data_IF_179110516604
#
_entry.id   IF_179110516604
#
_cell.length_a   1.000
_cell.length_b   1.000
_cell.length_c   1.000
_cell.angle_alpha   90.00
_cell.angle_beta   90.00
_cell.angle_gamma   90.00
#
_symmetry.space_group_name_H-M   'P 1'
#
loop_
_entity.id
_entity.type
_entity.pdbx_description
1 polymer ?
#
# COMPACT_ATOMS: atom_id res chain seq x y z
N UNK A 1 -38.07 -22.41 47.25
CA UNK A 1 -38.50 -21.35 47.74
C UNK A 1 -36.95 -20.78 47.61
N UNK A 2 -38.21 -19.23 47.20
CA UNK A 2 -37.11 -17.95 46.84
C UNK A 2 -35.71 -17.55 47.97
N UNK A 3 -34.72 -16.98 47.40
CA UNK A 3 -34.69 -15.72 46.96
C UNK A 3 -33.56 -15.17 45.65
N UNK A 4 -34.08 -14.13 45.20
CA UNK A 4 -33.51 -13.37 44.81
C UNK A 4 -32.22 -12.00 45.48
N UNK A 5 -31.48 -11.67 45.00
CA UNK A 5 -31.27 -10.45 45.25
C UNK A 5 -30.29 -10.13 44.26
N UNK A 6 -30.70 -8.66 43.36
CA UNK A 6 -29.94 -8.13 42.65
C UNK A 6 -28.56 -7.26 43.56
N UNK A 7 -27.52 -6.72 43.40
CA UNK A 7 -27.41 -5.27 42.99
C UNK A 7 -25.88 -4.93 42.79
N UNK A 8 -25.54 -3.86 41.89
CA UNK A 8 -24.91 -2.82 41.88
C UNK A 8 -23.44 -2.93 41.91
N UNK A 9 -22.82 -2.38 40.44
CA UNK A 9 -21.82 -1.32 40.79
C UNK A 9 -20.35 -1.50 41.34
N UNK A 10 -19.08 -1.14 40.60
CA UNK A 10 -18.81 -0.22 40.10
C UNK A 10 -17.33 -0.01 39.07
N UNK A 11 -17.07 0.98 38.68
CA UNK A 11 -15.90 1.27 37.72
C UNK A 11 -15.72 0.80 36.50
N UNK A 12 -15.77 1.21 35.55
CA UNK A 12 -15.76 2.86 35.26
C UNK A 12 -13.96 3.69 35.23
N UNK A 13 -13.40 3.98 34.22
CA UNK A 13 -13.26 4.44 33.00
C UNK A 13 -12.09 4.92 32.21
N UNK A 14 -11.80 4.33 31.04
CA UNK A 14 -12.49 5.65 29.90
C UNK A 14 -11.00 6.71 29.91
N UNK A 15 -10.88 6.64 28.15
CA UNK A 15 -9.99 7.26 27.69
C UNK A 15 -10.68 7.36 25.72
N UNK A 16 -11.77 7.96 25.38
CA UNK A 16 -11.39 9.10 24.94
C UNK A 16 -10.73 9.78 23.48
N UNK A 17 -11.69 9.46 22.67
CA UNK A 17 -11.35 9.77 21.13
C UNK A 17 -11.52 11.50 20.95
N UNK A 18 -10.61 12.16 21.05
CA UNK A 18 -11.18 13.47 20.21
C UNK A 18 -11.52 13.76 19.27
N UNK A 19 -12.69 14.47 19.19
CA UNK A 19 -12.97 15.21 17.90
C UNK A 19 -12.77 16.44 18.11
N UNK A 20 -12.56 17.56 17.04
CA UNK A 20 -12.60 18.66 16.50
C UNK A 20 -13.53 19.21 15.95
N UNK A 21 -14.48 19.94 16.44
CA UNK A 21 -15.68 20.69 15.69
C UNK A 21 -14.72 22.28 15.46
N UNK A 22 -15.10 22.53 14.59
CA UNK A 22 -15.08 24.73 14.30
C UNK A 22 -16.55 24.56 13.21
N UNK A 23 -17.19 25.65 14.10
CA UNK A 23 -18.16 26.20 13.66
C UNK A 23 -18.34 27.00 12.63
N UNK A 24 -19.10 27.12 11.71
CA UNK A 24 -19.90 29.13 10.97
C UNK A 24 -19.45 29.33 9.78
N UNK A 25 -20.13 29.97 9.20
CA UNK A 25 -21.50 30.22 9.09
C UNK A 25 -22.08 30.77 7.44
N UNK A 26 -23.55 30.47 7.18
CA UNK A 26 -23.98 31.22 5.86
C UNK A 26 -23.91 30.03 5.00
N UNK A 27 -25.05 29.65 4.24
CA UNK A 27 -26.57 30.10 4.65
C UNK A 27 -27.18 31.01 2.64
N UNK A 28 -27.57 29.90 2.04
CA UNK A 28 -29.22 29.89 1.16
C UNK A 28 -29.65 29.07 1.10
N UNK A 29 -31.10 29.52 0.94
CA UNK A 29 -32.42 28.97 1.34
C UNK A 29 -33.01 28.18 -0.21
N UNK A 30 -33.75 26.90 0.13
CA UNK A 30 -33.86 26.01 -0.84
C UNK A 30 -35.13 26.55 -1.13
N UNK A 31 -35.33 26.80 -2.66
CA UNK A 31 -36.97 26.50 -3.40
C UNK A 31 -36.94 25.16 -4.23
N UNK A 32 -37.61 23.92 -3.87
CA UNK A 32 -38.53 23.36 -4.45
C UNK A 32 -39.01 23.61 -5.43
N UNK A 33 -38.52 23.11 -6.69
CA UNK A 33 -39.61 22.80 -8.19
C UNK A 33 -39.49 21.18 -8.19
N UNK A 34 -40.27 20.90 -7.99
CA UNK A 34 -40.26 19.06 -8.36
C UNK A 34 -40.37 19.25 -9.58
N UNK A 35 -38.93 18.42 -9.59
CA UNK A 35 -38.74 17.77 -10.71
C UNK A 35 -38.27 15.98 -9.74
N UNK A 36 -38.96 15.11 -10.12
CA UNK A 36 -38.82 13.70 -10.22
C UNK A 36 -37.08 13.69 -10.73
N UNK A 37 -36.16 13.99 -10.21
CA UNK A 37 -35.01 13.70 -10.80
C UNK A 37 -34.81 12.33 -10.40
N UNK A 38 -35.17 11.34 -11.07
CA UNK A 38 -34.67 10.10 -11.20
C UNK A 38 -33.17 9.98 -11.15
N UNK A 39 -33.05 9.81 -9.75
CA UNK A 39 -31.30 10.09 -9.07
C UNK A 39 -30.76 9.48 -10.45
N UNK A 40 -29.66 10.62 -11.27
CA UNK A 40 -28.56 9.87 -12.02
C UNK A 40 -28.20 9.00 -12.18
N UNK A 41 -28.12 7.56 -12.13
CA UNK A 41 -27.48 6.55 -11.57
C UNK A 41 -25.66 6.61 -12.40
N UNK A 42 -25.38 7.05 -10.81
CA UNK A 42 -23.80 7.47 -11.16
C UNK A 42 -23.13 6.53 -11.34
N UNK A 43 -23.28 6.22 -12.81
CA UNK A 43 -22.84 5.01 -14.06
C UNK A 43 -21.09 5.27 -13.73
N UNK A 44 -20.66 3.97 -13.67
CA UNK A 44 -19.30 4.29 -13.60
C UNK A 44 -18.52 4.06 -15.05
N UNK A 45 -17.81 5.28 -15.53
CA UNK A 45 -17.58 5.85 -16.68
C UNK A 45 -16.32 5.97 -17.04
N UNK A 46 -15.86 5.64 -18.27
CA UNK A 46 -14.22 5.79 -18.50
C UNK A 46 -13.71 7.11 -17.92
N UNK A 47 -14.23 8.15 -18.39
CA UNK A 47 -13.96 9.30 -17.84
C UNK A 47 -13.54 9.83 -16.47
N UNK A 48 -14.84 8.87 -15.20
CA UNK A 48 -14.74 8.69 -13.82
C UNK A 48 -13.68 8.34 -13.64
N UNK A 49 -13.43 6.99 -13.98
CA UNK A 49 -12.44 6.40 -13.73
C UNK A 49 -10.87 6.71 -14.34
N UNK A 50 -10.62 7.44 -15.43
CA UNK A 50 -9.49 8.12 -15.45
C UNK A 50 -9.40 9.38 -14.36
N UNK A 51 -10.35 10.15 -14.15
CA UNK A 51 -10.45 10.80 -12.90
C UNK A 51 -9.78 10.20 -12.34
N UNK A 52 -10.58 9.28 -11.72
CA UNK A 52 -10.00 8.50 -9.98
C UNK A 52 -8.51 7.71 -10.25
N UNK A 53 -8.11 7.56 -11.11
CA UNK A 53 -6.94 6.83 -11.30
C UNK A 53 -5.98 8.09 -11.40
N UNK A 54 -5.42 8.99 -11.89
CA UNK A 54 -5.16 9.64 -12.53
C UNK A 54 -5.32 10.52 -11.09
N UNK A 55 -5.81 10.42 -10.32
CA UNK A 55 -5.64 11.35 -8.70
C UNK A 55 -4.88 10.24 -7.64
N UNK A 56 -5.31 9.14 -7.69
CA UNK A 56 -4.92 7.74 -6.79
C UNK A 56 -3.34 7.69 -7.29
N UNK A 57 -2.88 7.61 -8.65
CA UNK A 57 -1.60 7.12 -9.00
C UNK A 57 -0.55 8.06 -8.83
N UNK A 58 -1.14 9.20 -8.57
CA UNK A 58 -0.40 10.23 -7.94
C UNK A 58 0.45 10.20 -6.40
N UNK A 59 -0.09 8.81 -5.53
CA UNK A 59 0.01 8.79 -4.38
C UNK A 59 0.78 7.57 -4.62
N UNK A 60 2.13 7.71 -4.24
CA UNK A 60 3.16 6.44 -4.02
C UNK A 60 2.21 5.34 -3.08
N UNK A 61 1.79 5.55 -2.26
CA UNK A 61 1.02 4.69 -1.39
C UNK A 61 -0.07 3.86 -2.44
N UNK A 62 -0.34 3.73 -3.80
CA UNK A 62 -1.51 3.43 -4.57
C UNK A 62 -0.80 3.10 -5.99
N UNK A 63 0.41 3.56 -6.03
CA UNK A 63 1.09 2.98 -7.68
C UNK A 63 1.38 1.64 -7.21
N UNK A 64 1.40 0.56 -8.61
CA UNK A 64 1.68 -0.64 -8.65
C UNK A 64 2.99 -0.96 -7.81
N UNK A 65 2.81 -2.19 -7.08
CA UNK A 65 3.95 -2.51 -6.31
C UNK A 65 5.57 -2.74 -7.42
N UNK A 66 4.80 -2.79 -9.07
CA UNK A 66 5.89 -3.09 -9.93
C UNK A 66 6.31 -2.20 -9.99
N UNK A 67 6.14 -0.91 -9.79
CA UNK A 67 6.82 0.57 -9.61
C UNK A 67 7.76 0.63 -9.00
N UNK A 68 8.06 -0.08 -8.09
CA UNK A 68 8.90 -0.43 -6.70
C UNK A 68 10.31 -1.06 -6.52
N UNK A 69 11.58 -0.70 -6.27
CA UNK A 69 12.41 -1.26 -5.85
C UNK A 69 12.04 -2.10 -4.22
N UNK A 70 12.08 -3.24 -4.33
CA UNK A 70 12.04 -4.09 -2.78
C UNK A 70 12.91 -4.47 -2.50
N UNK A 71 13.13 -4.06 -1.09
CA UNK A 71 13.76 -4.74 -0.05
C UNK A 71 12.93 -5.40 1.59
N UNK A 72 13.59 -6.25 1.41
CA UNK A 72 13.34 -7.36 2.89
C UNK A 72 13.49 -6.47 3.96
N UNK A 73 12.77 -6.84 4.73
CA UNK A 73 13.05 -6.21 6.60
C UNK A 73 11.97 -5.85 6.90
N UNK A 74 12.10 -5.37 8.27
CA UNK A 74 11.06 -4.33 8.97
C UNK A 74 11.27 -2.80 8.56
N UNK A 75 9.77 -2.42 8.98
CA UNK A 75 9.81 -0.73 8.55
C UNK A 75 11.38 -0.20 9.03
N UNK A 76 12.06 0.73 8.01
CA UNK A 76 12.85 1.37 8.02
C UNK A 76 12.53 2.40 9.11
N UNK A 77 13.61 2.99 10.11
CA UNK A 77 14.90 2.74 10.20
C UNK A 77 14.80 0.96 10.94
N UNK A 78 15.77 0.10 10.70
CA UNK A 78 15.79 -1.40 11.12
C UNK A 78 17.48 -1.46 11.31
N UNK A 79 17.12 -2.85 12.17
CA UNK A 79 18.60 -3.53 11.57
C UNK A 79 18.17 -4.72 10.99
N UNK A 80 18.68 -5.13 10.26
CA UNK A 80 18.10 -6.51 9.32
C UNK A 80 19.75 -7.36 9.54
N UNK A 81 19.34 -8.90 9.29
CA UNK A 81 20.11 -9.70 8.92
C UNK A 81 21.57 -9.13 7.46
N UNK A 82 22.59 -8.77 7.68
CA UNK A 82 23.64 -8.40 7.14
C UNK A 82 23.98 -9.52 6.05
N UNK A 83 23.42 -10.65 5.38
CA UNK A 83 23.22 -11.36 4.77
C UNK A 83 22.16 -11.18 3.68
N UNK A 84 20.93 -10.70 3.96
CA UNK A 84 20.33 -10.08 3.10
C UNK A 84 20.51 -8.90 2.43
N UNK A 85 21.41 -8.10 2.42
CA UNK A 85 22.19 -7.28 1.31
C UNK A 85 23.14 -7.61 0.77
N UNK A 86 23.48 -9.06 0.49
CA UNK A 86 24.88 -9.32 -0.41
C UNK A 86 24.56 -10.50 -1.15
N UNK A 87 25.01 -10.62 -1.66
CA UNK A 87 25.14 -11.75 -2.84
C UNK A 87 25.63 -13.25 -2.20
N UNK A 88 25.45 -14.17 -2.50
CA UNK A 88 26.46 -15.19 -2.19
C UNK A 88 27.48 -15.47 -2.29
N UNK A 89 28.33 -14.66 -3.09
CA UNK A 89 29.68 -14.08 -3.14
C UNK A 89 30.25 -13.06 -1.96
N UNK A 90 29.60 -12.28 -1.05
CA UNK A 90 29.89 -11.68 -0.31
C UNK A 90 29.69 -10.16 -0.82
N UNK A 91 29.51 -9.94 -1.71
CA UNK A 91 29.35 -8.76 -2.19
C UNK A 91 27.65 -7.98 -2.21
N UNK A 92 28.11 -6.67 -2.23
CA UNK A 92 26.85 -6.34 -1.82
C UNK A 92 25.63 -6.27 -2.91
N UNK A 93 24.10 -6.64 -2.65
CA UNK A 93 23.70 -6.35 -3.84
C UNK A 93 23.58 -5.15 -4.94
N UNK A 94 23.46 -5.18 -6.50
CA UNK A 94 23.69 -4.05 -7.04
C UNK A 94 22.30 -3.19 -6.72
N UNK A 95 21.12 -3.83 -6.67
CA UNK A 95 20.09 -2.72 -5.94
C UNK A 95 20.66 -2.28 -4.73
N UNK A 96 20.90 -2.93 -3.69
CA UNK A 96 21.10 -2.17 -2.39
C UNK A 96 22.31 -1.19 -2.65
N UNK A 97 22.80 -1.37 -3.64
CA UNK A 97 24.51 -0.28 -3.64
C UNK A 97 23.70 0.62 -4.28
N UNK A 98 22.77 0.62 -5.12
CA UNK A 98 22.19 1.68 -6.17
C UNK A 98 21.67 2.26 -5.49
N UNK A 99 20.85 1.99 -4.40
CA UNK A 99 19.63 2.74 -3.61
C UNK A 99 20.80 3.33 -2.70
N UNK A 100 21.77 3.02 -2.17
CA UNK A 100 22.64 3.83 -0.98
C UNK A 100 23.64 5.17 -2.35
N UNK A 101 23.97 5.04 -3.20
CA UNK A 101 24.72 5.53 -4.05
C UNK A 101 23.63 6.91 -4.70
N UNK A 102 22.16 6.67 -4.79
CA UNK A 102 21.76 7.43 -5.26
C UNK A 102 20.52 7.84 -3.99
N UNK A 103 21.65 7.62 -2.93
CA UNK A 103 21.09 8.43 -1.53
C UNK A 103 19.65 8.26 -1.14
N UNK A 104 18.78 7.31 -1.21
CA UNK A 104 17.49 6.57 -0.69
C UNK A 104 17.25 5.88 0.52
N UNK A 105 18.73 5.49 0.64
CA UNK A 105 18.92 4.79 2.17
C UNK A 105 20.22 5.04 2.27
N UNK A 106 20.61 4.68 3.95
CA UNK A 106 22.36 4.77 4.28
C UNK A 106 22.38 3.13 4.80
N UNK A 107 23.44 2.67 5.11
CA UNK A 107 23.66 1.43 5.57
C UNK A 107 24.67 1.37 6.35
N UNK A 108 24.54 1.47 7.53
CA UNK A 108 25.97 1.04 8.37
C UNK A 108 25.80 -0.36 8.47
N UNK A 109 26.90 -1.23 7.36
CA UNK A 109 27.73 -2.63 7.76
C UNK A 109 28.64 -2.96 9.01
N UNK A 110 27.68 -4.29 9.53
CA UNK A 110 28.76 -4.57 10.44
C UNK A 110 28.50 -3.71 12.07
N UNK A 111 26.74 -3.60 11.44
CA UNK A 111 26.27 -3.32 12.84
C UNK A 111 26.53 -3.36 14.32
N UNK A 112 26.67 -4.81 14.56
CA UNK A 112 26.81 -5.47 15.70
C UNK A 112 26.71 -7.24 15.24
N UNK A 113 25.96 -8.20 16.54
CA UNK A 113 25.22 -9.68 16.05
C UNK A 113 24.60 -9.16 16.99
N UNK A 114 23.01 -10.02 16.70
CA UNK A 114 22.00 -10.19 17.74
C UNK A 114 20.97 -10.16 16.40
N UNK A 115 19.49 -10.19 17.08
CA UNK A 115 17.98 -10.26 16.50
C UNK A 115 18.16 -9.21 15.83
N UNK A 116 17.49 -9.81 14.16
CA UNK A 116 16.75 -8.58 13.25
C UNK A 116 15.53 -7.87 13.72
N UNK A 117 15.13 -6.57 13.55
CA UNK A 117 14.19 -5.90 13.98
C UNK A 117 12.79 -6.16 13.49
N UNK A 118 12.07 -6.76 14.49
CA UNK A 118 10.79 -7.24 13.69
C UNK A 118 9.79 -6.04 14.60
N UNK A 119 8.98 -5.86 14.01
CA UNK A 119 7.68 -4.33 14.41
C UNK A 119 6.39 -5.08 15.39
N UNK A 120 6.08 -5.79 14.33
CA UNK A 120 4.83 -6.56 14.76
C UNK A 120 5.06 -7.49 15.94
N UNK A 121 3.97 -7.41 16.99
CA UNK A 121 4.67 -8.00 18.42
C UNK A 121 4.18 -9.30 18.36
N UNK A 122 3.12 -9.68 17.53
CA UNK A 122 2.65 -11.09 17.73
C UNK A 122 3.54 -12.09 16.53
N UNK A 123 5.06 -11.48 15.68
CA UNK A 123 5.78 -12.42 15.24
C UNK A 123 7.45 -12.16 16.08
N UNK A 124 8.04 -13.06 15.98
CA UNK A 124 9.69 -13.23 16.06
C UNK A 124 10.12 -13.56 14.81
N UNK A 125 11.46 -12.78 15.08
CA UNK A 125 12.61 -13.57 13.69
C UNK A 125 12.89 -14.45 14.51
N UNK A 126 13.12 -15.33 13.85
CA UNK A 126 13.65 -17.24 14.05
C UNK A 126 15.65 -16.87 14.29
N UNK A 127 15.99 -15.41 13.26
CA UNK A 127 17.41 -15.25 13.46
C UNK A 127 17.76 -14.51 14.57
N UNK A 128 18.53 -14.96 15.52
CA UNK A 128 18.89 -14.55 16.70
C UNK A 128 20.25 -14.05 17.30
N UNK A 129 21.21 -14.33 16.39
CA UNK A 129 22.11 -14.15 16.55
C UNK A 129 23.42 -14.25 15.47
N UNK A 130 22.71 -13.39 14.83
CA UNK A 130 23.32 -12.94 13.54
C UNK A 130 23.67 -11.67 13.20
N UNK A 131 24.79 -11.83 12.10
CA UNK A 131 25.47 -10.32 12.13
C UNK A 131 24.50 -9.40 11.34
N UNK A 132 24.41 -8.06 11.66
CA UNK A 132 23.38 -7.30 11.33
C UNK A 132 23.75 -5.79 10.59
N UNK A 133 23.25 -5.25 9.88
CA UNK A 133 23.40 -3.93 9.18
C UNK A 133 22.19 -3.24 9.66
N UNK A 134 22.70 -2.09 10.04
CA UNK A 134 21.24 -0.96 9.74
C UNK A 134 21.34 -0.28 8.51
N UNK A 135 19.97 0.01 8.22
CA UNK A 135 19.41 0.64 7.42
C UNK A 135 18.56 1.86 7.67
N UNK A 136 18.65 3.19 7.33
CA UNK A 136 17.96 3.97 7.43
C UNK A 136 17.14 4.74 6.37
N UNK A 137 16.32 5.20 6.45
CA UNK A 137 15.54 6.31 5.47
C UNK A 137 16.82 7.80 5.15
N UNK A 138 16.98 8.15 4.45
CA UNK A 138 17.53 9.39 3.96
C UNK A 138 16.22 10.47 3.93
N UNK A 139 16.18 11.78 3.78
CA UNK A 139 15.09 12.38 3.74
C UNK A 139 14.99 12.56 1.93
N UNK A 140 15.77 12.23 1.47
CA UNK A 140 15.19 11.99 -0.18
C UNK A 140 14.41 10.75 -0.16
N UNK A 141 14.84 9.66 0.19
CA UNK A 141 13.93 8.33 0.01
C UNK A 141 13.02 8.44 0.55
N UNK A 142 12.37 9.11 1.61
CA UNK A 142 11.63 9.14 1.96
C UNK A 142 10.29 9.51 1.18
N UNK A 143 10.62 10.18 0.11
CA UNK A 143 9.15 10.52 -0.66
C UNK A 143 9.08 9.64 -1.34
N UNK A 144 9.61 8.34 -1.65
CA UNK A 144 9.20 7.35 -2.68
C UNK A 144 8.92 6.14 -1.71
N UNK A 145 9.43 6.22 -0.18
CA UNK A 145 9.25 5.05 0.75
C UNK A 145 7.82 4.58 0.69
N UNK A 146 7.22 3.87 0.94
CA UNK A 146 6.09 2.98 1.73
C UNK A 146 6.81 1.57 2.59
N UNK A 147 6.06 1.03 3.49
CA UNK A 147 5.90 -0.02 3.86
C UNK A 147 4.94 -1.12 3.45
N UNK A 148 5.00 -2.29 3.75
CA UNK A 148 3.74 -3.31 3.70
C UNK A 148 4.33 -4.62 4.48
N UNK A 149 3.31 -4.97 5.06
CA UNK A 149 3.19 -6.42 6.08
C UNK A 149 2.69 -7.00 5.60
N UNK A 150 2.25 -8.55 5.61
CA UNK A 150 1.20 -9.46 5.14
C UNK A 150 1.79 -10.47 5.38
N UNK A 151 0.67 -11.17 5.69
CA UNK A 151 0.69 -12.42 6.35
C UNK A 151 0.80 -13.91 5.40
N UNK A 152 1.38 -14.51 5.58
CA UNK A 152 1.33 -15.76 4.17
C UNK A 152 1.39 -17.29 4.88
N UNK A 153 0.76 -17.85 4.26
CA UNK A 153 0.60 -19.51 4.64
C UNK A 153 1.41 -20.19 4.32
N UNK A 154 2.99 -20.19 5.19
CA UNK A 154 4.12 -21.31 5.31
C UNK A 154 3.76 -22.31 5.50
N UNK A 155 3.67 -23.21 4.88
CA UNK A 155 3.98 -24.55 5.11
C UNK A 155 4.94 -24.97 5.86
N UNK A 156 6.26 -24.30 6.11
CA UNK A 156 7.89 -24.88 6.52
C UNK A 156 7.37 -24.10 7.94
N UNK A 157 6.59 -23.28 8.37
CA UNK A 157 6.39 -22.53 9.74
C UNK A 157 5.80 -23.35 10.66
N UNK A 158 6.18 -23.81 11.79
CA UNK A 158 5.18 -24.47 13.04
C UNK A 158 4.01 -23.47 13.61
N UNK A 159 2.75 -23.85 12.69
CA UNK A 159 1.84 -22.74 13.31
C UNK A 159 1.27 -22.16 12.17
N UNK A 160 2.07 -22.59 10.60
CA UNK A 160 1.37 -22.38 9.58
C UNK A 160 1.18 -20.67 9.05
N UNK A 161 1.68 -19.29 9.71
CA UNK A 161 1.74 -17.85 9.23
C UNK A 161 3.28 -17.71 9.11
N UNK A 162 3.18 -17.08 8.32
CA UNK A 162 4.43 -16.25 8.19
C UNK A 162 4.45 -14.94 7.93
N UNK A 163 5.18 -14.07 8.57
CA UNK A 163 5.01 -12.53 8.10
C UNK A 163 6.13 -11.98 7.23
N UNK A 164 5.45 -11.21 5.95
CA UNK A 164 6.28 -10.62 5.04
C UNK A 164 6.49 -9.61 5.41
N UNK A 165 7.34 -8.62 5.62
CA UNK A 165 8.41 -7.32 5.60
C UNK A 165 8.58 -6.96 4.19
N UNK A 166 8.51 -6.00 3.94
CA UNK A 166 9.14 -5.32 2.58
C UNK A 166 8.50 -3.76 2.80
N UNK A 167 10.30 -3.30 2.29
CA UNK A 167 10.72 -1.97 1.77
C UNK A 167 10.53 -1.63 0.50
N UNK A 168 9.37 -0.68 0.44
CA UNK A 168 9.48 0.02 -0.49
C UNK A 168 9.58 1.24 -1.31
N UNK A 169 10.75 1.44 -2.49
CA UNK A 169 10.91 2.32 -2.98
C UNK A 169 10.36 2.85 -4.21
N UNK A 170 9.03 3.02 -4.32
CA UNK A 170 8.36 3.66 -5.57
C UNK A 170 8.68 4.53 -6.27
N UNK A 171 8.62 4.70 -7.82
CA UNK A 171 8.64 5.22 -8.81
C UNK A 171 7.22 6.38 -8.66
N UNK A 172 7.35 7.21 -9.26
CA UNK A 172 6.55 8.09 -9.90
C UNK A 172 6.05 7.26 -10.80
N UNK A 173 4.74 6.93 -11.48
CA UNK A 173 3.92 6.50 -12.92
C UNK A 173 3.48 7.77 -13.70
N UNK A 174 3.10 7.36 -14.84
CA UNK A 174 2.30 8.03 -15.95
C UNK A 174 1.48 7.13 -16.22
N UNK A 175 0.30 8.03 -16.32
CA UNK A 175 -1.09 7.18 -16.39
C UNK A 175 -1.37 7.19 -17.77
N UNK A 176 -1.73 6.34 -18.09
CA UNK A 176 -1.45 6.14 -20.15
C UNK A 176 -3.39 5.90 -20.23
N UNK A 177 -3.82 6.22 -18.92
CA UNK A 177 -5.28 6.17 -19.23
C UNK A 177 -6.21 4.32 -19.43
N UNK A 178 -7.40 4.22 -19.32
CA UNK A 178 -7.83 3.20 -19.22
C UNK A 178 -8.45 2.07 -20.70
N UNK A 179 -7.51 0.63 -20.65
CA UNK A 179 -7.87 0.34 -20.96
C UNK A 179 -8.85 -0.60 -21.66
N UNK A 180 -9.43 -1.22 -20.81
CA UNK A 180 -10.77 -2.13 -20.38
C UNK A 180 -11.21 -1.84 -19.10
N UNK A 181 -12.66 -2.04 -18.82
CA UNK A 181 -13.07 -2.47 -17.64
C UNK A 181 -14.49 -2.91 -17.45
N UNK A 182 -14.71 -3.96 -16.56
CA UNK A 182 -15.68 -4.67 -16.05
C UNK A 182 -16.92 -3.65 -16.14
N UNK A 183 -18.12 -4.16 -16.23
CA UNK A 183 -19.65 -3.68 -16.03
C UNK A 183 -19.84 -3.79 -14.50
N UNK A 184 -20.21 -2.50 -13.62
CA UNK A 184 -20.34 -2.65 -11.96
C UNK A 184 -20.99 -3.97 -11.89
N UNK A 185 -20.73 -4.44 -10.95
CA UNK A 185 -21.53 -5.69 -10.44
C UNK A 185 -21.29 -5.69 -8.79
N UNK A 186 -22.12 -6.77 -8.24
CA UNK A 186 -21.88 -7.18 -7.12
C UNK A 186 -20.55 -8.13 -6.94
N UNK A 187 -19.72 -8.73 -5.92
CA UNK A 187 -18.76 -9.64 -5.89
C UNK A 187 -19.65 -10.77 -5.52
N UNK A 188 -19.76 -11.74 -6.19
CA UNK A 188 -20.40 -12.89 -5.81
C UNK A 188 -19.85 -13.65 -4.61
N UNK A 189 -18.80 -13.12 -4.27
CA UNK A 189 -17.93 -14.31 -3.45
C UNK A 189 -17.63 -13.38 -1.64
N UNK A 190 -18.23 -13.03 -1.94
CA UNK A 190 -18.37 -11.84 -0.03
C UNK A 190 -19.70 -11.61 0.03
N UNK A 191 -19.50 -10.70 1.09
CA UNK A 191 -21.11 -10.25 1.56
C UNK A 191 -21.30 -9.08 1.50
N UNK A 192 -20.26 -8.49 0.36
CA UNK A 192 -19.71 -7.10 0.44
C UNK A 192 -21.04 -6.29 -0.38
N UNK A 193 -22.06 -5.53 -0.24
CA UNK A 193 -23.45 -4.66 -0.53
C UNK A 193 -22.75 -3.50 -1.65
N UNK A 194 -21.21 -3.89 -2.12
CA UNK A 194 -20.87 -2.07 -2.79
C UNK A 194 -20.81 -2.95 -4.14
N UNK A 195 -20.92 -2.24 -5.30
CA UNK A 195 -20.57 -2.49 -6.36
C UNK A 195 -19.05 -2.54 -6.68
N UNK A 196 -18.70 -3.53 -7.26
CA UNK A 196 -16.95 -3.40 -7.81
C UNK A 196 -17.33 -3.26 -9.21
N UNK A 197 -15.80 -3.12 -9.94
CA UNK A 197 -15.42 -2.97 -10.94
C UNK A 197 -13.95 -2.99 -11.55
N UNK A 198 -13.43 -4.14 -11.96
CA UNK A 198 -12.46 -4.74 -12.27
C UNK A 198 -11.61 -3.54 -13.37
N UNK A 199 -10.90 -2.42 -13.37
CA UNK A 199 -10.29 -2.06 -13.98
C UNK A 199 -9.08 -2.22 -14.63
N UNK A 200 -8.68 -2.32 -16.25
CA UNK A 200 -6.89 -2.32 -16.94
C UNK A 200 -6.52 -0.99 -16.98
N UNK A 201 -5.40 -1.04 -16.72
CA UNK A 201 -5.53 0.55 -17.43
C UNK A 201 -3.75 0.74 -17.58
N UNK A 202 -3.62 1.77 -18.34
CA UNK A 202 -2.09 1.32 -18.67
C UNK A 202 -0.94 2.47 -18.11
N UNK A 203 0.15 1.70 -17.74
CA UNK A 203 1.30 2.53 -16.98
C UNK A 203 2.42 2.95 -17.29
N UNK A 204 3.66 3.56 -17.07
CA UNK A 204 5.20 3.74 -17.13
C UNK A 204 5.49 4.44 -15.96
N UNK A 205 6.61 3.80 -15.20
CA UNK A 205 8.10 4.71 -14.55
C UNK A 205 7.73 6.08 -15.13
N UNK A 206 7.62 7.18 -14.75
CA UNK A 206 8.51 8.62 -15.01
C UNK A 206 9.74 9.02 -14.28
N UNK A 207 10.37 9.05 -15.50
CA UNK A 207 11.95 8.73 -15.55
C UNK A 207 11.99 10.03 -15.19
N UNK A 208 11.19 11.39 -15.07
CA UNK A 208 11.43 12.69 -15.01
C UNK A 208 11.13 12.98 -13.64
N UNK A 209 10.18 12.70 -12.94
CA UNK A 209 9.79 12.97 -11.79
C UNK A 209 10.34 11.77 -10.47
N UNK A 210 11.12 10.96 -11.07
CA UNK A 210 11.77 9.53 -10.81
C UNK A 210 13.38 9.61 -11.00
N UNK A 211 14.03 10.56 -10.29
CA UNK A 211 15.66 11.13 -10.53
C UNK A 211 16.53 9.70 -10.25
N UNK A 212 16.31 8.88 -9.03
CA UNK A 212 16.87 7.76 -9.36
C UNK A 212 16.75 6.61 -10.40
N UNK A 213 15.77 6.72 -10.99
CA UNK A 213 15.58 5.59 -12.21
C UNK A 213 16.90 5.73 -13.53
N UNK A 214 17.97 6.84 -13.10
CA UNK A 214 18.48 6.97 -13.99
C UNK A 214 19.60 6.00 -13.94
N UNK A 215 19.82 5.22 -12.87
CA UNK A 215 20.31 4.50 -12.52
C UNK A 215 19.91 2.54 -12.92
N UNK A 216 20.71 1.73 -13.70
CA UNK A 216 19.90 1.04 -14.47
C UNK A 216 20.08 -0.05 -13.70
N UNK A 217 20.59 -0.05 -12.77
CA UNK A 217 20.42 -1.47 -11.30
C UNK A 217 19.42 -1.78 -10.42
N UNK A 218 18.66 0.22 -10.80
CA UNK A 218 17.21 0.58 -10.25
C UNK A 218 16.08 0.32 -10.83
N UNK A 219 16.37 0.42 -12.14
CA UNK A 219 14.93 0.14 -13.30
C UNK A 219 15.22 -1.03 -13.73
N UNK A 220 16.08 -2.00 -13.93
CA UNK A 220 16.06 -3.42 -13.75
C UNK A 220 15.87 -4.07 -12.40
N UNK A 221 15.37 -3.34 -11.09
CA UNK A 221 15.02 -4.01 -10.20
C UNK A 221 13.51 -3.92 -9.97
N UNK A 222 13.13 -2.97 -11.11
CA UNK A 222 11.66 -2.69 -11.16
C UNK A 222 11.01 -4.25 -11.82
N UNK A 223 9.30 -4.48 -11.08
CA UNK A 223 8.90 -5.69 -11.60
C UNK A 223 8.36 -5.53 -12.50
N UNK A 224 8.35 -4.47 -13.39
CA UNK A 224 7.49 -3.95 -14.54
C UNK A 224 7.92 -4.55 -15.78
N UNK A 225 7.16 -4.75 -16.34
CA UNK A 225 7.18 -5.94 -18.09
C UNK A 225 6.48 -4.96 -18.89
N UNK A 226 7.11 -4.14 -19.90
CA UNK A 226 6.81 -3.03 -20.71
C UNK A 226 6.09 -4.12 -22.01
N UNK A 227 5.19 -3.33 -22.45
CA UNK A 227 4.68 -3.95 -24.39
C UNK A 227 6.48 -3.46 -24.88
N UNK A 228 5.79 -3.28 -26.43
CA UNK A 228 6.95 -2.68 -27.48
C UNK A 228 6.73 -1.51 -27.00
N UNK A 229 5.97 -0.81 -26.58
CA UNK A 229 5.53 0.84 -26.86
C UNK A 229 6.18 1.20 -25.73
N UNK A 230 6.81 0.65 -24.53
CA UNK A 230 7.39 1.32 -23.56
C UNK A 230 5.98 1.60 -22.38
N UNK A 231 5.02 0.71 -22.41
CA UNK A 231 3.95 0.71 -21.74
C UNK A 231 3.53 -0.04 -20.78
N UNK A 232 3.25 -0.68 -19.38
CA UNK A 232 2.51 -1.96 -18.64
C UNK A 232 1.43 -1.96 -18.69
N UNK A 233 0.37 -3.03 -18.75
CA UNK A 233 -0.84 -2.85 -18.61
C UNK A 233 -1.10 -3.13 -17.14
N UNK A 234 -1.76 -2.70 -16.18
CA UNK A 234 -1.83 -3.48 -14.87
C UNK A 234 -3.39 -3.40 -14.67
N UNK A 235 -3.95 -4.20 -13.72
CA UNK A 235 -5.64 -3.75 -13.43
C UNK A 235 -5.32 -3.32 -11.61
N UNK A 236 -6.72 -2.89 -11.27
CA UNK A 236 -7.15 -2.20 -10.10
C UNK A 236 -8.39 -2.08 -10.23
N UNK A 237 -9.21 -2.57 -8.55
CA UNK A 237 -10.56 -2.62 -8.53
C UNK A 237 -11.03 -1.05 -7.74
N UNK A 238 -11.92 -0.81 -8.79
CA UNK A 238 -13.04 0.27 -8.06
C UNK A 238 -14.14 -0.27 -7.33
N UNK A 239 -14.56 0.08 -5.83
CA UNK A 239 -15.48 -0.10 -5.68
C UNK A 239 -16.34 1.16 -5.05
N UNK A 240 -17.95 0.75 -5.23
CA UNK A 240 -18.99 1.93 -4.80
C UNK A 240 -19.28 1.37 -3.51
N UNK A 241 -18.95 3.07 -2.72
CA UNK A 241 -19.38 2.87 -1.29
C UNK A 241 -20.88 3.41 -1.27
N UNK A 242 -21.12 3.11 0.02
CA UNK A 242 -22.67 3.33 0.23
C UNK A 242 -23.47 4.13 0.14
N UNK A 243 -22.25 5.61 -0.05
CA UNK A 243 -23.11 6.95 -0.18
C UNK A 243 -23.01 7.20 -2.07
N UNK A 244 -22.60 5.79 -2.62
CA UNK A 244 -22.71 5.95 -3.95
C UNK A 244 -21.19 6.79 -4.76
N UNK A 245 -20.72 6.86 -4.16
CA UNK A 245 -19.28 6.97 -4.61
C UNK A 245 -18.47 6.32 -5.00
N UNK A 246 -17.43 6.35 -6.02
CA UNK A 246 -16.42 5.31 -6.54
C UNK A 246 -15.14 5.89 -6.06
N UNK A 247 -14.45 4.47 -5.46
CA UNK A 247 -13.33 5.07 -5.15
C UNK A 247 -12.47 3.86 -4.91
N UNK A 248 -11.13 3.84 -5.19
CA UNK A 248 -10.31 2.35 -4.51
C UNK A 248 -10.91 2.06 -3.17
N UNK A 249 -11.19 0.43 -3.48
CA UNK A 249 -11.29 -0.23 -2.31
C UNK A 249 -10.04 -0.90 -1.45
N UNK A 250 -9.85 -1.31 0.03
CA UNK A 250 -8.77 -1.42 0.99
C UNK A 250 -7.77 -2.38 -0.44
N UNK A 251 -7.79 -3.21 -0.95
CA UNK A 251 -6.56 -4.02 -1.32
C UNK A 251 -7.16 -3.48 -2.75
N UNK A 252 -6.61 -2.69 -3.88
CA UNK A 252 -7.32 -2.43 -4.91
C UNK A 252 -6.61 -3.09 -6.25
N UNK A 253 -5.21 -3.60 -6.21
CA UNK A 253 -4.70 -5.00 -6.96
C UNK A 253 -5.05 -6.13 -6.82
N UNK A 254 -5.85 -6.07 -5.71
CA UNK A 254 -6.38 -7.90 -5.08
C UNK A 254 -7.49 -7.97 -5.76
N UNK A 255 -7.60 -9.21 -6.81
CA UNK A 255 -9.07 -9.41 -7.51
C UNK A 255 -9.56 -10.21 -6.39
N UNK A 256 -10.75 -9.49 -5.41
CA UNK A 256 -11.61 -10.72 -4.72
C UNK A 256 -12.55 -11.12 -5.64
N UNK A 257 -12.39 -12.66 -6.06
CA UNK A 257 -13.40 -12.94 -6.82
C UNK A 257 -13.14 -14.38 -5.67
#
# INVERSE_FOLDING_TARGET
MKDRNESTSDKRRGRARRRWLIAGVAGAAAVLIGMRVIPARDDLDKSKIDAILKVALADKNTVPTDACVSLAGAELPADVNAKDLLRVDGVVRKDVQALIDRGLITVKFNAGKGRPTVRNPDYESRDTHVPLSHIALTPFGKTFYRYREFETTDGSVPGGRALHMVNLFCAHVTYGGVAKFMEPSKNPFDDNPHLVSWVNFRWKPDRQATPWLTDPDLLDALSFYPEQDGWANRGILLERDDNGHWALGDNPYTIRW
#
